data_IF_634537764556
#
_entry.id   IF_634537764556
#
_cell.length_a   1.000
_cell.length_b   1.000
_cell.length_c   1.000
_cell.angle_alpha   90.00
_cell.angle_beta   90.00
_cell.angle_gamma   90.00
#
_symmetry.space_group_name_H-M   'P 1'
#
loop_
_entity.id
_entity.type
_entity.pdbx_description
1 polymer ?
#
# COMPACT_ATOMS: atom_id res chain seq x y z
N UNK A 1 6.30 25.26 -16.83
CA UNK A 1 5.58 24.22 -16.07
C UNK A 1 6.84 23.41 -15.30
N UNK A 2 6.36 22.88 -13.78
CA UNK A 2 7.72 21.92 -13.65
C UNK A 2 7.12 20.52 -14.16
N UNK A 3 8.10 20.18 -15.15
CA UNK A 3 8.32 19.26 -15.17
C UNK A 3 8.28 17.59 -13.89
N UNK A 4 7.42 17.14 -13.30
CA UNK A 4 7.57 16.15 -12.41
C UNK A 4 8.46 14.94 -13.02
N UNK A 5 9.28 14.65 -12.98
CA UNK A 5 10.30 13.89 -13.10
C UNK A 5 9.44 12.15 -13.23
N UNK A 6 9.38 11.59 -13.71
CA UNK A 6 8.05 10.00 -14.30
C UNK A 6 9.58 9.55 -13.93
N UNK A 7 10.55 9.25 -12.72
CA UNK A 7 11.90 8.62 -12.47
C UNK A 7 11.35 7.12 -12.68
N UNK A 8 11.03 6.34 -14.05
CA UNK A 8 11.17 5.48 -14.54
C UNK A 8 12.25 4.48 -13.56
N UNK A 9 12.27 4.52 -12.71
CA UNK A 9 12.94 3.33 -12.12
C UNK A 9 11.83 2.54 -11.14
N UNK A 10 11.70 1.23 -11.56
CA UNK A 10 10.94 0.49 -11.42
C UNK A 10 10.70 -0.04 -9.79
N UNK A 11 10.91 1.52 -8.77
CA UNK A 11 10.62 1.08 -7.64
C UNK A 11 8.93 1.17 -7.25
N UNK A 12 8.34 0.29 -6.82
CA UNK A 12 7.00 0.43 -6.48
C UNK A 12 6.77 1.58 -5.48
N UNK A 13 7.01 2.82 -6.30
CA UNK A 13 6.50 4.06 -5.25
C UNK A 13 5.26 4.51 -5.20
N UNK A 14 4.50 4.74 -4.55
CA UNK A 14 2.86 5.15 -4.86
C UNK A 14 2.65 6.26 -4.01
N UNK A 15 2.37 7.64 -4.33
CA UNK A 15 2.20 8.80 -3.42
C UNK A 15 0.87 9.78 -3.54
N UNK A 16 0.49 10.44 -3.19
CA UNK A 16 -0.83 11.37 -3.41
C UNK A 16 -0.81 11.93 -4.85
N UNK A 17 -1.94 11.20 -5.70
CA UNK A 17 -2.16 11.42 -7.00
C UNK A 17 -1.53 10.88 -7.82
N UNK A 18 -0.89 9.23 -7.50
CA UNK A 18 -0.93 7.75 -8.03
C UNK A 18 -1.82 7.45 -7.97
N UNK A 19 -2.06 6.72 -9.49
CA UNK A 19 -3.38 5.80 -9.98
C UNK A 19 -3.16 4.65 -10.76
N UNK A 20 -3.69 3.81 -10.88
CA UNK A 20 -4.21 2.74 -11.61
C UNK A 20 -3.86 1.05 -10.46
N UNK A 21 -3.93 0.06 -10.62
CA UNK A 21 -3.69 -1.32 -10.07
C UNK A 21 -2.81 -1.79 -8.99
N UNK A 22 -2.44 -1.07 -8.76
CA UNK A 22 -1.22 -0.97 -7.93
C UNK A 22 -1.49 -0.33 -6.22
N UNK A 23 -2.00 1.08 -6.73
CA UNK A 23 -2.57 1.60 -5.67
C UNK A 23 -4.32 1.05 -5.10
N UNK A 24 -5.09 0.37 -5.90
CA UNK A 24 -6.42 -0.76 -5.83
C UNK A 24 -5.56 -1.73 -5.20
N UNK A 25 -4.60 -2.40 -5.62
CA UNK A 25 -4.51 -3.29 -4.53
C UNK A 25 -3.59 -3.00 -2.80
N UNK A 26 -3.05 -1.70 -3.05
CA UNK A 26 -2.99 -1.34 -1.85
C UNK A 26 -4.16 -0.84 -0.88
N UNK A 27 -5.15 0.14 -1.37
CA UNK A 27 -6.47 -0.15 -0.71
C UNK A 27 -6.87 -1.12 -0.20
N UNK A 28 -7.11 -2.38 -0.97
CA UNK A 28 -7.49 -3.71 -1.09
C UNK A 28 -6.47 -4.21 0.67
N UNK A 29 -5.64 -4.17 0.40
CA UNK A 29 -4.74 -4.64 1.62
C UNK A 29 -4.95 -4.15 3.04
N UNK A 30 -4.73 -2.74 2.80
CA UNK A 30 -5.12 -1.62 3.78
C UNK A 30 -6.19 -1.91 4.24
N UNK A 31 -7.77 -2.06 4.09
CA UNK A 31 -9.00 -2.50 4.13
C UNK A 31 -8.66 -4.34 5.15
N UNK A 32 -8.04 -5.03 4.36
CA UNK A 32 -8.03 -6.35 5.14
C UNK A 32 -7.20 -6.29 5.27
N UNK A 33 -6.12 -5.81 6.02
CA UNK A 33 -5.22 -6.53 6.31
C UNK A 33 -4.81 -5.64 8.17
N UNK A 34 -5.33 -4.02 7.83
CA UNK A 34 -5.57 -2.87 8.83
C UNK A 34 -6.89 -2.61 9.29
N UNK A 35 -7.72 -3.17 8.89
CA UNK A 35 -9.28 -2.82 8.77
C UNK A 35 -9.68 -1.92 8.57
N UNK A 36 -8.95 -0.83 7.66
CA UNK A 36 -9.26 0.25 7.03
C UNK A 36 -10.58 -0.11 6.37
N UNK A 37 -11.34 1.34 5.81
CA UNK A 37 -12.28 1.61 5.03
C UNK A 37 -12.70 2.24 4.05
N UNK A 38 -11.49 2.17 3.19
CA UNK A 38 -11.38 2.97 1.83
C UNK A 38 -11.96 2.91 0.41
N UNK A 39 -11.75 3.27 -0.29
CA UNK A 39 -12.95 2.98 -1.60
C UNK A 39 -11.83 1.83 -2.32
N UNK A 40 -11.68 1.40 -2.78
CA UNK A 40 -10.81 0.70 -3.51
C UNK A 40 -11.34 1.46 -5.20
N UNK A 41 -10.87 2.62 -5.15
CA UNK A 41 -11.31 3.37 -6.69
C UNK A 41 -9.40 3.39 -7.45
N UNK A 42 -8.40 2.55 -6.94
CA UNK A 42 -7.47 2.76 -8.00
C UNK A 42 -6.68 4.35 -7.44
N UNK A 43 -6.93 5.31 -6.40
CA UNK A 43 -6.78 6.47 -6.52
C UNK A 43 -6.11 6.93 -5.06
N UNK A 44 -5.27 7.43 -5.38
CA UNK A 44 -4.09 7.40 -4.18
C UNK A 44 -4.30 8.68 -3.41
N UNK A 45 -5.63 9.13 -3.13
CA UNK A 45 -6.27 10.56 -2.51
C UNK A 45 -5.84 10.56 -0.90
N UNK A 46 -6.24 11.65 -0.39
CA UNK A 46 -5.89 11.73 1.01
C UNK A 46 -6.74 10.76 2.21
N UNK A 47 -7.47 9.94 1.91
CA UNK A 47 -7.80 8.93 3.21
C UNK A 47 -7.01 7.59 2.71
N UNK A 48 -6.64 7.25 1.32
CA UNK A 48 -5.12 6.48 0.98
C UNK A 48 -4.08 6.50 1.42
N UNK A 49 -3.29 8.24 1.98
CA UNK A 49 -2.32 8.42 2.43
C UNK A 49 -2.64 8.35 3.84
N UNK A 50 -3.50 8.86 4.84
CA UNK A 50 -3.65 8.71 5.75
C UNK A 50 -3.57 7.36 6.50
N UNK A 51 -4.45 6.29 5.82
CA UNK A 51 -4.36 5.06 6.06
C UNK A 51 -3.31 4.17 5.73
N UNK A 52 -2.10 4.30 4.90
CA UNK A 52 -0.92 4.24 4.89
C UNK A 52 -0.02 4.64 5.52
N UNK A 53 -0.05 6.34 6.18
CA UNK A 53 0.75 6.49 7.14
C UNK A 53 0.19 5.62 8.84
N UNK A 54 -1.05 5.26 8.97
CA UNK A 54 -1.67 4.85 10.30
C UNK A 54 -1.46 3.52 10.12
N UNK A 55 -0.72 2.78 9.08
CA UNK A 55 -0.54 1.01 8.45
C UNK A 55 1.24 1.27 9.14
N UNK A 56 2.06 2.18 8.29
CA UNK A 56 3.52 2.47 8.79
C UNK A 56 3.25 2.32 9.91
N UNK A 57 2.55 3.35 10.25
CA UNK A 57 2.87 3.48 12.06
C UNK A 57 2.75 2.17 13.04
N UNK A 58 1.68 1.37 12.65
CA UNK A 58 1.23 -0.15 13.07
C UNK A 58 2.72 -1.10 12.78
N UNK A 59 3.32 -1.15 12.16
CA UNK A 59 4.56 -1.31 11.48
C UNK A 59 5.96 -1.22 12.30
N UNK A 60 5.56 0.02 12.54
CA UNK A 60 6.93 0.93 13.07
C UNK A 60 7.86 1.22 12.52
N UNK A 61 7.41 1.63 11.40
CA UNK A 61 8.55 2.56 10.22
C UNK A 61 7.67 3.69 10.00
N UNK A 62 8.62 4.55 9.23
CA UNK A 62 8.31 5.54 8.65
C UNK A 62 6.96 5.94 8.68
N UNK A 63 5.83 6.69 8.92
CA UNK A 63 4.45 6.88 8.69
C UNK A 63 4.63 8.08 7.69
N UNK A 64 5.43 8.45 6.86
CA UNK A 64 5.33 9.28 5.52
C UNK A 64 4.13 9.79 4.47
N UNK A 65 3.12 8.06 4.86
CA UNK A 65 2.21 8.22 4.24
C UNK A 65 2.47 8.13 2.58
N UNK A 66 3.52 7.40 2.28
CA UNK A 66 3.92 7.18 1.05
C UNK A 66 4.72 6.11 0.70
N UNK A 67 3.96 5.01 -0.15
CA UNK A 67 4.32 3.72 -0.35
C UNK A 67 5.86 3.43 -0.99
N UNK A 68 6.67 3.62 -0.60
CA UNK A 68 8.23 2.95 -1.37
C UNK A 68 8.78 1.61 -0.65
N UNK A 69 9.94 2.01 -0.75
CA UNK A 69 10.78 0.16 -1.20
C UNK A 69 10.42 -0.06 0.76
N UNK A 70 10.40 0.62 2.08
CA UNK A 70 10.10 0.15 3.40
C UNK A 70 8.73 -0.20 3.54
N UNK A 71 7.72 0.90 3.14
CA UNK A 71 6.12 0.13 3.02
C UNK A 71 6.05 -1.32 2.39
N UNK A 72 6.63 -1.40 1.35
CA UNK A 72 6.46 -2.90 0.17
C UNK A 72 7.26 -4.02 1.58
N UNK A 73 8.23 -3.60 1.96
CA UNK A 73 9.39 -4.82 2.78
C UNK A 73 8.36 -4.85 4.32
N UNK A 74 7.91 -3.87 4.81
CA UNK A 74 7.30 -4.39 6.27
C UNK A 74 6.17 -4.19 6.32
N UNK A 75 5.29 -3.93 5.08
CA UNK A 75 3.86 -3.77 5.35
C UNK A 75 2.62 -5.04 5.11
N UNK A 76 2.05 -5.56 5.75
CA UNK A 76 1.59 -6.72 5.96
C UNK A 76 0.94 -6.73 4.00
N UNK A 77 0.79 -7.63 3.56
CA UNK A 77 -0.12 -7.89 2.52
C UNK A 77 -1.10 -9.24 2.83
N UNK A 78 -2.31 -9.41 2.44
CA UNK A 78 -2.73 -10.65 2.22
C UNK A 78 -2.27 -11.97 1.31
N UNK A 79 -2.02 -12.93 2.18
CA UNK A 79 -1.42 -13.87 1.25
C UNK A 79 -2.61 -14.51 1.27
N UNK A 80 -2.01 -15.17 -0.48
CA UNK A 80 -3.65 -15.67 -1.01
C UNK A 80 -2.38 -17.03 -1.11
N UNK A 81 -2.64 -18.04 -0.24
CA UNK A 81 -2.04 -19.42 -0.27
C UNK A 81 -2.91 -20.51 -1.24
N UNK A 82 -2.71 -20.97 -2.43
CA UNK A 82 -3.59 -21.41 -3.60
C UNK A 82 -3.72 -22.84 -3.04
N UNK A 83 -2.55 -23.69 -2.29
CA UNK A 83 -1.96 -24.63 -1.96
C UNK A 83 -3.27 -25.33 -0.84
N UNK A 84 -4.05 -24.77 -0.05
CA UNK A 84 -5.21 -25.36 0.96
C UNK A 84 -6.47 -24.53 0.98
N UNK A 85 -6.40 -23.46 0.15
CA UNK A 85 -7.69 -22.88 0.34
C UNK A 85 -7.98 -21.44 1.31
N UNK A 86 -7.25 -21.62 2.54
CA UNK A 86 -6.96 -20.96 3.82
C UNK A 86 -6.49 -19.87 3.18
N UNK A 87 -7.21 -18.40 3.87
CA UNK A 87 -7.05 -17.12 3.90
C UNK A 87 -6.04 -16.79 4.91
N UNK A 88 -5.12 -17.54 4.57
CA UNK A 88 -3.55 -17.00 5.64
C UNK A 88 -2.99 -16.09 5.93
N UNK A 89 -3.76 -15.04 6.48
CA UNK A 89 -3.42 -13.90 7.37
C UNK A 89 -2.83 -12.46 5.81
N UNK A 90 -2.26 -11.74 6.66
CA UNK A 90 -1.47 -10.37 6.88
C UNK A 90 -0.59 -11.08 6.80
N UNK A 91 0.76 -11.21 5.93
CA UNK A 91 1.78 -11.51 6.49
C UNK A 91 3.04 -10.10 5.49
N UNK A 92 3.85 -9.72 6.04
CA UNK A 92 4.93 -9.00 5.40
C UNK A 92 5.79 -9.47 4.55
N UNK A 93 6.74 -9.50 3.34
CA UNK A 93 7.56 -9.60 2.52
C UNK A 93 9.33 -9.86 2.98
N UNK A 94 8.75 -9.68 4.54
CA UNK A 94 10.41 -10.18 4.78
C UNK A 94 10.36 -12.06 5.58
#
# INVERSE_FOLDING_TARGET
>A
MPEGSYDRTANCWMDYGSRGFGVEWLQRTLNSCYGFNLATDGDFGSNTRSALASAQQQEGITADGIYGTQSRQYLKFPRYREINGDRSGCESVN
#
